data_IF_916676027467
#
_entry.id   IF_916676027467
#
_cell.length_a   1.000
_cell.length_b   1.000
_cell.length_c   1.000
_cell.angle_alpha   90.00
_cell.angle_beta   90.00
_cell.angle_gamma   90.00
#
_symmetry.space_group_name_H-M   'P 1'
#
loop_
_entity.id
_entity.type
_entity.pdbx_description
1 polymer ?
#
# COMPACT_ATOMS: atom_id res chain seq x y z
N UNK A 1 -2.60 37.14 -28.09
CA UNK A 1 -3.14 37.74 -26.36
C UNK A 1 -3.26 36.94 -25.91
N UNK A 2 -2.53 36.45 -24.54
CA UNK A 2 -2.70 35.54 -23.87
C UNK A 2 -3.42 35.97 -22.05
N UNK A 3 -4.79 35.79 -22.09
CA UNK A 3 -5.01 35.94 -21.24
C UNK A 3 -4.68 35.61 -19.62
N UNK A 4 -4.41 36.68 -18.63
CA UNK A 4 -4.10 36.45 -17.44
C UNK A 4 -5.09 35.16 -17.02
N UNK A 5 -4.21 34.28 -16.60
CA UNK A 5 -4.53 33.35 -15.89
C UNK A 5 -5.46 33.74 -14.15
N UNK A 6 -6.76 33.32 -14.06
CA UNK A 6 -7.40 33.94 -12.98
C UNK A 6 -6.36 33.31 -11.50
N UNK A 7 -6.33 34.54 -10.49
CA UNK A 7 -5.16 34.07 -9.37
C UNK A 7 -6.32 33.27 -8.54
N UNK A 8 -6.28 32.61 -8.13
CA UNK A 8 -6.70 31.33 -6.66
C UNK A 8 -6.88 32.29 -5.79
N UNK A 9 -8.48 32.20 -5.40
CA UNK A 9 -9.14 32.87 -4.25
C UNK A 9 -7.85 32.24 -2.57
N UNK A 10 -8.17 33.46 -2.24
CA UNK A 10 -7.21 33.26 -0.42
C UNK A 10 -7.51 32.36 0.03
N UNK A 11 -9.16 32.35 0.03
CA UNK A 11 -9.71 30.90 0.85
C UNK A 11 -8.80 29.29 0.22
N UNK A 12 -8.65 28.83 -0.68
CA UNK A 12 -7.76 27.88 -0.99
C UNK A 12 -6.32 27.95 -0.71
N UNK A 13 -5.46 28.90 -0.41
CA UNK A 13 -4.40 29.19 -0.23
C UNK A 13 -3.52 28.01 0.72
N UNK A 14 -3.28 26.86 0.22
CA UNK A 14 -2.91 25.48 0.96
C UNK A 14 -3.69 24.46 0.99
N UNK A 15 -4.68 24.32 0.41
CA UNK A 15 -5.15 23.06 0.12
C UNK A 15 -5.65 22.64 -1.54
N UNK A 16 -5.71 21.95 -1.59
CA UNK A 16 -5.65 21.28 -2.86
C UNK A 16 -6.89 21.37 -3.62
N UNK A 17 -7.77 22.86 -3.47
CA UNK A 17 -8.93 23.26 -4.23
C UNK A 17 -9.83 22.57 -3.83
N UNK A 18 -10.21 21.56 -3.13
CA UNK A 18 -11.46 21.22 -2.54
C UNK A 18 -11.44 21.30 -0.87
N UNK A 19 -12.48 21.97 -0.42
CA UNK A 19 -13.32 22.41 0.79
C UNK A 19 -13.70 21.43 1.23
N UNK A 20 -12.98 20.64 2.49
CA UNK A 20 -13.34 19.41 3.55
C UNK A 20 -14.38 20.20 4.38
N UNK A 21 -15.59 19.28 3.99
CA UNK A 21 -16.92 19.66 4.25
C UNK A 21 -17.16 19.52 6.04
N UNK A 22 -16.22 18.38 6.91
CA UNK A 22 -16.24 18.57 7.89
C UNK A 22 -15.32 19.49 8.22
N UNK A 23 -14.35 20.02 7.72
CA UNK A 23 -14.02 20.83 8.74
C UNK A 23 -14.18 22.02 8.75
N UNK A 24 -15.25 22.55 7.90
CA UNK A 24 -15.66 23.69 7.90
C UNK A 24 -17.23 23.38 9.07
N UNK A 25 -17.49 22.26 9.27
CA UNK A 25 -18.24 22.24 10.06
C UNK A 25 -17.74 22.09 11.59
N UNK A 26 -16.77 21.63 11.30
CA UNK A 26 -16.18 21.79 13.61
C UNK A 26 -15.71 23.13 13.52
N UNK A 27 -15.42 23.86 12.67
CA UNK A 27 -15.08 25.74 12.79
C UNK A 27 -16.19 26.40 12.58
N UNK A 28 -17.81 26.11 13.02
CA UNK A 28 -18.75 27.20 12.68
C UNK A 28 -18.74 27.52 12.06
N UNK A 29 -18.35 27.71 10.85
CA UNK A 29 -18.51 28.32 9.35
C UNK A 29 -19.48 28.34 8.49
N UNK A 30 -20.01 27.07 8.37
CA UNK A 30 -20.59 26.49 8.18
C UNK A 30 -22.01 26.58 9.10
N UNK A 31 -23.09 27.05 8.03
CA UNK A 31 -24.66 26.87 9.07
C UNK A 31 -24.66 25.69 8.61
N UNK A 32 -25.06 24.91 9.97
CA UNK A 32 -25.77 23.34 10.02
C UNK A 32 -26.42 23.39 9.34
N UNK A 33 -26.17 22.01 7.97
CA UNK A 33 -27.32 21.94 7.20
C UNK A 33 -28.42 21.44 7.53
N UNK A 34 -29.13 22.04 8.68
CA UNK A 34 -30.59 21.79 8.80
C UNK A 34 -31.61 22.82 8.31
N UNK A 35 -31.25 23.59 7.63
CA UNK A 35 -32.52 24.14 6.64
C UNK A 35 -32.64 24.05 5.32
N UNK A 36 -31.69 23.20 4.49
CA UNK A 36 -32.12 23.15 3.20
C UNK A 36 -32.52 21.37 3.43
N UNK A 37 -33.30 21.31 3.73
CA UNK A 37 -34.12 19.96 3.49
C UNK A 37 -34.53 20.09 2.11
N UNK A 38 -34.38 20.23 1.41
CA UNK A 38 -34.63 19.60 0.04
C UNK A 38 -35.00 18.28 0.02
N UNK A 39 -36.18 17.77 0.26
CA UNK A 39 -37.56 16.76 0.01
C UNK A 39 -36.47 16.10 -0.95
N UNK A 40 -35.92 14.80 -0.05
CA UNK A 40 -35.46 13.67 -1.33
C UNK A 40 -36.41 13.61 -2.62
N UNK A 41 -35.65 13.68 -3.67
CA UNK A 41 -36.21 13.48 -5.15
C UNK A 41 -36.79 11.95 -4.94
N UNK A 42 -37.84 11.67 -5.73
CA UNK A 42 -38.61 10.19 -5.91
C UNK A 42 -37.40 9.49 -6.14
N UNK A 43 -36.27 10.00 -7.48
CA UNK A 43 -34.69 9.41 -7.55
C UNK A 43 -34.10 8.74 -6.35
N UNK A 44 -34.00 9.84 -5.79
CA UNK A 44 -33.23 9.80 -4.72
C UNK A 44 -33.65 8.91 -3.25
N UNK A 45 -34.63 8.51 -3.37
CA UNK A 45 -35.50 7.98 -2.49
C UNK A 45 -35.51 6.64 -2.97
N UNK A 46 -35.42 6.26 -4.27
CA UNK A 46 -35.13 4.85 -4.78
C UNK A 46 -33.88 4.44 -4.86
N UNK A 47 -33.19 5.53 -5.27
CA UNK A 47 -31.50 4.72 -5.10
C UNK A 47 -31.23 4.56 -3.72
N UNK A 48 -31.89 5.51 -2.61
CA UNK A 48 -31.52 5.30 -1.57
C UNK A 48 -31.75 3.27 -1.29
N UNK A 49 -33.09 3.17 -1.38
CA UNK A 49 -34.00 1.97 -1.24
C UNK A 49 -32.97 0.61 -1.68
N UNK A 50 -32.64 0.80 -3.47
CA UNK A 50 -31.54 0.24 -4.11
C UNK A 50 -30.22 0.00 -3.04
N UNK A 51 -29.31 1.16 -2.68
CA UNK A 51 -28.31 0.78 -1.72
C UNK A 51 -28.54 0.31 -0.56
N UNK A 52 -29.59 0.42 0.03
CA UNK A 52 -29.90 -0.25 1.02
C UNK A 52 -30.16 -1.99 1.03
N UNK A 53 -30.73 -2.56 0.12
CA UNK A 53 -31.13 -3.69 -0.48
C UNK A 53 -29.79 -4.19 -0.36
N UNK A 54 -28.60 -4.05 -1.37
CA UNK A 54 -27.49 -4.24 -1.68
C UNK A 54 -26.51 -4.27 -0.50
N UNK A 55 -26.74 -3.08 0.22
CA UNK A 55 -25.98 -3.54 1.66
C UNK A 55 -26.51 -4.83 2.68
N UNK A 56 -27.73 -4.97 2.56
CA UNK A 56 -28.29 -5.93 3.43
C UNK A 56 -27.70 -7.22 2.28
N UNK A 57 -27.56 -7.00 1.42
CA UNK A 57 -27.18 -8.47 0.59
C UNK A 57 -25.87 -8.41 0.63
N UNK A 58 -24.90 -7.89 0.89
CA UNK A 58 -23.86 -7.46 1.47
C UNK A 58 -23.78 -8.33 2.61
N UNK A 59 -24.09 -7.75 3.47
CA UNK A 59 -24.33 -8.08 4.86
C UNK A 59 -24.54 -9.79 4.90
N UNK A 60 -25.75 -10.09 4.21
CA UNK A 60 -26.33 -11.47 4.39
C UNK A 60 -25.19 -12.52 3.92
N UNK A 61 -24.71 -12.33 2.62
CA UNK A 61 -23.37 -13.10 1.45
C UNK A 61 -22.00 -13.06 2.39
N UNK A 62 -21.45 -11.64 1.92
CA UNK A 62 -20.29 -11.16 3.06
C UNK A 62 -20.02 -11.17 4.29
N UNK A 63 -21.78 -11.47 5.37
CA UNK A 63 -21.44 -10.79 6.35
C UNK A 63 -20.42 -11.90 7.52
N UNK A 64 -19.17 -11.43 7.30
CA UNK A 64 -17.93 -11.99 7.86
C UNK A 64 -17.98 -12.03 9.20
N UNK A 65 -17.99 -13.02 10.05
CA UNK A 65 -17.65 -13.51 11.04
C UNK A 65 -16.61 -12.72 11.40
N UNK A 66 -16.55 -11.83 12.59
CA UNK A 66 -15.65 -11.30 13.44
C UNK A 66 -14.60 -12.42 14.11
N UNK A 67 -13.34 -12.51 13.13
CA UNK A 67 -12.48 -13.67 13.06
C UNK A 67 -12.38 -13.80 14.26
N UNK A 68 -12.19 -15.18 14.95
CA UNK A 68 -12.30 -15.48 16.36
C UNK A 68 -10.61 -15.10 16.97
N UNK A 69 -10.67 -14.75 17.99
CA UNK A 69 -9.70 -14.36 18.78
C UNK A 69 -8.44 -14.70 18.21
N UNK A 70 -8.10 -16.57 18.16
CA UNK A 70 -7.03 -17.49 18.26
C UNK A 70 -6.62 -16.76 16.37
N UNK A 71 -7.63 -16.72 15.85
CA UNK A 71 -7.45 -16.03 13.97
C UNK A 71 -6.11 -14.90 14.00
N UNK A 72 -6.73 -13.95 15.00
CA UNK A 72 -6.27 -12.80 14.95
C UNK A 72 -5.03 -13.07 16.00
N UNK A 73 -4.71 -14.05 16.72
CA UNK A 73 -3.27 -13.97 17.11
C UNK A 73 -2.64 -14.52 16.42
N UNK A 74 -3.27 -15.73 15.56
CA UNK A 74 -2.61 -16.22 14.13
C UNK A 74 -1.54 -15.25 13.20
N UNK A 75 -2.77 -14.31 13.14
CA UNK A 75 -2.41 -13.32 11.59
C UNK A 75 -1.50 -12.31 12.67
N UNK A 76 -1.57 -11.97 13.88
CA UNK A 76 -0.50 -11.16 14.27
C UNK A 76 0.75 -12.42 14.55
N UNK A 77 1.00 -13.04 14.59
CA UNK A 77 2.31 -13.45 15.35
C UNK A 77 2.55 -14.48 13.26
N UNK A 78 2.41 -14.38 12.47
CA UNK A 78 2.15 -14.47 11.00
C UNK A 78 3.51 -13.38 10.35
N UNK A 79 4.39 -13.75 11.00
CA UNK A 79 5.66 -12.76 10.48
C UNK A 79 5.78 -12.41 8.40
N UNK A 80 5.73 -11.21 8.40
CA UNK A 80 4.90 -10.73 7.38
C UNK A 80 6.54 -11.12 6.29
N UNK A 81 6.98 -12.16 5.40
CA UNK A 81 7.68 -12.07 4.77
C UNK A 81 7.07 -11.75 3.14
N UNK A 82 8.45 -11.35 2.17
CA UNK A 82 7.95 -11.41 1.02
C UNK A 82 7.49 -12.35 0.56
N UNK A 83 7.31 -13.55 0.59
CA UNK A 83 6.21 -14.90 -0.05
C UNK A 83 4.99 -14.43 0.63
N UNK A 84 5.00 -14.49 1.97
CA UNK A 84 3.76 -14.42 2.53
C UNK A 84 2.87 -13.29 1.91
N UNK A 85 3.22 -11.78 1.61
CA UNK A 85 2.54 -10.69 1.28
C UNK A 85 2.24 -10.84 -0.23
N UNK A 86 3.10 -11.70 -0.29
CA UNK A 86 2.36 -12.16 -2.56
C UNK A 86 1.61 -13.25 -2.42
N UNK A 87 1.43 -13.79 -1.22
CA UNK A 87 0.30 -14.90 -0.81
C UNK A 87 -1.11 -13.50 -1.06
N UNK A 88 -0.96 -12.69 0.19
CA UNK A 88 -1.89 -12.39 0.82
C UNK A 88 -2.61 -11.36 -0.58
N UNK A 89 -2.18 -10.99 -1.46
CA UNK A 89 -2.10 -10.25 -2.59
C UNK A 89 -2.89 -11.40 -3.73
N UNK A 90 -1.95 -12.43 -3.82
CA UNK A 90 -3.15 -13.44 -4.73
C UNK A 90 -4.12 -13.51 -3.72
N UNK A 91 -4.38 -14.21 -2.76
CA UNK A 91 -5.98 -14.18 -1.85
C UNK A 91 -6.40 -13.05 -2.40
N UNK A 92 -6.38 -11.76 -1.94
CA UNK A 92 -6.59 -10.45 -2.43
C UNK A 92 -7.22 -10.42 -3.64
N UNK A 93 -6.72 -11.34 -4.96
CA UNK A 93 -6.80 -11.03 -6.04
C UNK A 93 -8.35 -11.90 -6.20
N UNK A 94 -8.28 -13.15 -5.83
CA UNK A 94 -8.96 -14.31 -6.11
C UNK A 94 -10.30 -14.23 -5.04
N UNK A 95 -10.20 -13.28 -4.23
CA UNK A 95 -11.66 -12.74 -3.76
C UNK A 95 -12.23 -11.26 -4.21
N UNK A 96 -11.15 -11.21 -5.10
CA UNK A 96 -12.23 -9.77 -5.62
C UNK A 96 -12.68 -10.55 -7.16
N UNK A 97 -12.36 -11.57 -7.49
CA UNK A 97 -13.45 -12.24 -8.33
C UNK A 97 -14.47 -12.87 -7.78
N UNK A 98 -14.40 -13.84 -7.20
CA UNK A 98 -15.43 -13.94 -6.09
C UNK A 98 -16.18 -13.06 -5.75
N UNK A 99 -16.11 -11.88 -5.38
CA UNK A 99 -16.88 -10.83 -4.54
C UNK A 99 -17.63 -10.15 -6.27
N UNK A 100 -16.75 -10.23 -7.10
CA UNK A 100 -17.74 -9.50 -8.51
C UNK A 100 -18.53 -10.95 -9.31
N UNK A 101 -18.22 -12.11 -9.35
CA UNK A 101 -18.98 -13.15 -9.53
C UNK A 101 -20.39 -13.18 -9.11
N UNK A 102 -20.34 -12.92 -7.84
CA UNK A 102 -21.31 -12.45 -6.65
C UNK A 102 -22.26 -11.56 -6.92
N UNK A 103 -21.57 -10.09 -7.08
CA UNK A 103 -21.84 -9.34 -7.24
C UNK A 103 -23.16 -9.50 -8.92
N UNK A 104 -22.46 -9.70 -9.92
CA UNK A 104 -23.39 -10.51 -11.16
C UNK A 104 -24.25 -11.03 -10.98
N UNK A 105 -24.05 -12.35 -10.06
CA UNK A 105 -25.11 -12.98 -9.86
C UNK A 105 -26.57 -12.23 -9.13
N UNK A 106 -26.33 -11.24 -8.26
CA UNK A 106 -27.09 -10.49 -7.43
C UNK A 106 -27.68 -9.72 -8.59
N UNK A 107 -27.01 -8.76 -9.16
CA UNK A 107 -27.28 -8.10 -10.72
C UNK A 107 -28.64 -9.28 -11.71
N UNK A 108 -28.09 -10.36 -11.92
CA UNK A 108 -28.99 -11.16 -12.90
C UNK A 108 -30.53 -11.76 -11.84
N UNK A 109 -30.22 -11.90 -10.66
CA UNK A 109 -31.68 -11.92 -10.01
C UNK A 109 -32.10 -10.56 -9.85
N UNK A 110 -31.88 -9.46 -9.53
CA UNK A 110 -32.65 -8.31 -9.37
C UNK A 110 -33.26 -7.68 -10.25
N UNK A 111 -32.32 -8.26 -11.94
CA UNK A 111 -33.31 -8.07 -13.47
C UNK A 111 -34.02 -8.95 -13.63
N UNK A 112 -34.52 -10.19 -13.01
CA UNK A 112 -35.15 -11.14 -13.51
C UNK A 112 -36.32 -11.04 -12.57
N UNK A 113 -36.32 -10.70 -11.21
CA UNK A 113 -37.09 -10.21 -10.60
C UNK A 113 -38.02 -8.92 -11.10
N UNK A 114 -37.00 -7.59 -11.04
CA UNK A 114 -37.88 -6.65 -11.62
C UNK A 114 -38.58 -6.97 -13.84
N UNK A 115 -38.08 -7.67 -14.29
CA UNK A 115 -38.69 -8.20 -15.48
C UNK A 115 -40.21 -8.90 -15.15
N UNK A 116 -40.25 -9.84 -14.00
CA UNK A 116 -40.77 -10.33 -13.20
C UNK A 116 -42.49 -9.56 -12.92
N UNK A 117 -41.74 -8.73 -12.19
CA UNK A 117 -42.75 -7.74 -11.99
C UNK A 117 -43.59 -6.96 -13.09
N UNK A 118 -42.61 -5.93 -13.86
CA UNK A 118 -43.05 -5.44 -15.09
C UNK A 118 -44.07 -6.64 -15.45
N UNK A 119 -43.65 -7.49 -15.83
CA UNK A 119 -44.65 -8.90 -16.66
C UNK A 119 -46.18 -8.55 -15.53
N UNK A 120 -45.97 -8.33 -14.54
CA UNK A 120 -46.83 -9.25 -14.18
C UNK A 120 -48.01 -7.09 -13.38
N UNK A 121 -46.97 -6.45 -13.62
CA UNK A 121 -48.09 -5.05 -13.48
C UNK A 121 -48.39 -4.59 -14.66
N UNK A 122 -48.52 -5.34 -15.56
CA UNK A 122 -48.87 -4.99 -16.92
C UNK A 122 -50.94 -5.02 -16.76
N UNK A 123 -51.59 -3.58 -16.53
CA UNK A 123 -52.47 -3.42 -17.76
C UNK A 123 -52.59 -3.96 -19.24
N UNK A 124 -53.15 -4.27 -20.26
CA UNK A 124 -53.12 -4.73 -21.44
C UNK A 124 -52.92 -3.57 -22.19
N UNK A 125 -53.15 -2.34 -22.18
CA UNK A 125 -52.79 -1.33 -22.60
C UNK A 125 -51.74 -0.78 -22.57
N UNK A 126 -50.71 -0.58 -22.17
CA UNK A 126 -49.04 -0.06 -21.96
C UNK A 126 -48.14 -1.36 -22.70
N UNK A 127 -48.28 -1.43 -23.49
CA UNK A 127 -47.25 -2.82 -24.32
C UNK A 127 -46.07 -2.11 -25.58
N UNK A 128 -45.81 -0.69 -25.76
CA UNK A 128 -44.87 -0.32 -26.27
C UNK A 128 -43.96 0.65 -25.76
N UNK A 129 -44.17 1.53 -24.80
CA UNK A 129 -43.61 2.16 -23.91
C UNK A 129 -42.62 1.45 -23.59
N UNK A 130 -42.74 0.19 -22.97
CA UNK A 130 -42.04 -0.75 -21.70
C UNK A 130 -40.89 -1.35 -22.71
N UNK A 131 -41.15 -1.53 -23.95
CA UNK A 131 -39.73 -2.08 -24.80
C UNK A 131 -38.61 -0.90 -25.02
N UNK A 132 -39.50 0.32 -25.33
CA UNK A 132 -37.92 1.87 -25.36
C UNK A 132 -37.66 2.12 -23.88
N UNK A 133 -38.26 1.70 -22.82
CA UNK A 133 -37.33 2.20 -21.56
C UNK A 133 -36.05 0.64 -21.16
N UNK A 134 -36.88 -0.13 -22.14
CA UNK A 134 -35.88 -1.85 -21.62
C UNK A 134 -34.41 -1.36 -22.34
N UNK A 135 -34.49 -0.65 -23.54
CA UNK A 135 -33.26 -0.41 -24.34
C UNK A 135 -32.60 1.08 -23.88
N UNK A 136 -33.54 1.64 -23.19
CA UNK A 136 -32.69 3.03 -22.80
C UNK A 136 -31.30 2.44 -22.14
N UNK A 137 -30.19 3.25 -22.75
CA UNK A 137 -28.73 3.14 -21.79
C UNK A 137 -28.70 4.05 -20.35
N UNK A 138 -29.41 4.85 -20.49
CA UNK A 138 -30.13 5.32 -18.95
C UNK A 138 -31.11 5.09 -17.93
N UNK A 139 -31.46 3.57 -18.47
CA UNK A 139 -32.17 2.84 -17.54
C UNK A 139 -31.73 3.08 -16.18
N UNK A 140 -32.38 3.94 -14.98
CA UNK A 140 -32.42 3.90 -13.29
C UNK A 140 -31.21 2.26 -12.64
N UNK A 141 -31.39 1.47 -13.64
CA UNK A 141 -30.95 0.12 -13.01
C UNK A 141 -29.73 -0.22 -13.19
N UNK A 142 -29.36 0.12 -15.02
CA UNK A 142 -27.63 0.29 -15.16
C UNK A 142 -27.02 0.86 -14.72
N UNK A 143 -27.59 2.61 -14.02
CA UNK A 143 -26.47 3.16 -13.61
C UNK A 143 -26.10 2.88 -12.02
N UNK A 144 -27.22 2.05 -11.29
CA UNK A 144 -26.85 1.69 -10.10
C UNK A 144 -26.11 0.82 -9.80
N UNK A 145 -26.28 -0.46 -11.24
CA UNK A 145 -25.17 -1.46 -11.32
C UNK A 145 -23.32 -1.25 -11.78
N UNK A 146 -23.44 0.10 -12.24
CA UNK A 146 -21.44 0.66 -12.71
C UNK A 146 -21.51 1.29 -11.36
N UNK A 147 -22.05 1.90 -10.57
CA UNK A 147 -21.81 2.10 -9.37
C UNK A 147 -21.22 0.94 -8.36
N UNK A 148 -22.17 0.35 -8.20
CA UNK A 148 -21.44 -1.26 -7.09
C UNK A 148 -20.73 -1.78 -7.75
N UNK A 149 -20.03 -1.73 -9.51
CA UNK A 149 -18.76 -2.44 -9.65
C UNK A 149 -17.84 -1.70 -9.34
N UNK A 150 -17.81 -0.51 -9.45
CA UNK A 150 -16.74 0.92 -9.24
C UNK A 150 -16.33 0.70 -7.67
N UNK A 151 -17.33 0.69 -6.95
CA UNK A 151 -16.57 0.57 -5.25
C UNK A 151 -16.01 -1.02 -5.50
N UNK A 152 -16.61 -1.93 -5.69
CA UNK A 152 -15.35 -3.24 -5.62
C UNK A 152 -14.10 -2.77 -6.33
N UNK A 153 -14.24 -2.67 -7.22
CA UNK A 153 -12.80 -1.88 -7.98
C UNK A 153 -12.13 -1.22 -7.00
N UNK A 154 -12.48 -0.18 -6.33
CA UNK A 154 -12.47 1.10 -5.95
C UNK A 154 -11.05 -0.10 -4.59
N UNK A 155 -12.30 -0.75 -3.93
CA UNK A 155 -11.93 -0.95 -2.82
C UNK A 155 -10.58 -2.30 -2.61
N UNK A 156 -10.78 -2.75 -3.98
CA UNK A 156 -9.80 -3.63 -4.34
C UNK A 156 -8.30 -2.89 -4.92
N UNK A 157 -8.21 -1.96 -5.31
CA UNK A 157 -7.22 -1.32 -6.01
C UNK A 157 -6.94 -0.30 -4.67
N UNK A 158 -7.33 0.20 -3.87
CA UNK A 158 -7.36 0.75 -2.77
C UNK A 158 -6.26 -0.48 -1.47
N UNK A 159 -7.04 -1.38 -1.27
CA UNK A 159 -5.80 -2.36 -0.74
C UNK A 159 -4.57 -2.96 -0.84
N UNK A 160 -4.97 -3.46 -2.30
CA UNK A 160 -3.91 -3.63 -3.55
C UNK A 160 -2.37 -2.95 -3.18
N UNK A 161 -2.65 -1.47 -3.46
CA UNK A 161 -2.02 -0.59 -3.31
C UNK A 161 -0.87 -0.48 -1.76
N UNK A 162 -1.93 -0.68 -0.66
CA UNK A 162 -1.37 -0.70 0.58
C UNK A 162 -0.43 -1.69 0.64
N UNK A 163 -0.44 -2.87 -0.20
CA UNK A 163 -0.06 -4.64 0.41
C UNK A 163 1.76 -4.13 -0.59
N UNK A 164 1.37 -3.51 -1.97
CA UNK A 164 2.51 -3.25 -2.69
C UNK A 164 3.52 -1.91 -2.04
N UNK A 165 2.72 -1.45 -1.50
CA UNK A 165 3.74 -0.26 -0.57
C UNK A 165 4.42 -1.08 0.20
N UNK A 166 3.87 -1.62 1.25
CA UNK A 166 4.46 -2.49 2.52
C UNK A 166 5.62 -3.59 1.76
N UNK A 167 5.25 -3.52 0.49
CA UNK A 167 6.52 -5.01 -0.33
C UNK A 167 7.50 -4.32 -0.53
N UNK A 168 7.08 -2.87 -0.93
CA UNK A 168 8.35 -2.10 -1.71
C UNK A 168 8.94 -1.44 -0.62
N UNK A 169 8.44 -1.62 1.02
CA UNK A 169 9.21 -0.49 1.73
C UNK A 169 9.99 -1.91 2.38
N UNK A 170 11.09 -1.54 2.52
CA UNK A 170 12.43 -2.19 3.06
C UNK A 170 12.34 -2.63 4.63
N UNK A 171 12.15 -3.84 5.24
CA UNK A 171 11.33 -4.32 6.45
C UNK A 171 13.06 -3.16 7.18
N UNK A 172 11.79 -2.38 8.19
CA UNK A 172 12.69 -1.77 9.05
C UNK A 172 14.21 -2.19 9.61
N UNK A 173 14.20 -3.65 9.70
CA UNK A 173 15.45 -4.35 10.15
C UNK A 173 16.09 -4.29 9.26
N UNK A 174 16.40 -4.52 7.80
CA UNK A 174 16.84 -5.07 6.67
C UNK A 174 17.51 -3.36 6.38
N UNK A 175 17.65 -2.65 6.48
CA UNK A 175 17.80 -1.29 6.48
C UNK A 175 18.79 -0.72 7.00
N UNK A 176 18.47 -1.17 8.24
CA UNK A 176 19.62 -0.59 9.40
C UNK A 176 20.65 -1.84 9.56
N UNK A 177 20.58 -2.75 9.30
CA UNK A 177 21.57 -3.51 9.01
C UNK A 177 22.44 -3.44 8.06
N UNK A 178 21.76 -2.98 6.86
CA UNK A 178 23.25 -2.39 5.96
C UNK A 178 23.60 -1.24 5.73
N UNK A 179 23.12 -0.11 6.81
CA UNK A 179 23.41 0.97 7.26
C UNK A 179 24.49 1.19 8.57
N UNK A 180 24.34 -0.01 9.53
CA UNK A 180 25.44 -0.92 10.33
C UNK A 180 26.75 -1.09 9.66
N UNK A 181 26.42 -2.33 8.38
CA UNK A 181 27.47 -3.12 8.44
C UNK A 181 27.83 -2.36 7.04
N UNK A 182 27.72 -0.82 6.65
CA UNK A 182 28.61 0.43 5.58
C UNK A 182 29.01 0.64 6.46
N UNK A 183 29.29 0.97 7.82
CA UNK A 183 29.63 1.57 8.80
C UNK A 183 31.28 0.68 8.69
N UNK A 184 32.51 1.60 8.65
CA UNK A 184 33.76 1.60 9.01
C UNK A 184 33.86 1.51 10.79
N UNK A 185 33.82 -0.02 11.23
CA UNK A 185 33.95 0.37 12.65
C UNK A 185 34.77 1.31 13.32
N UNK A 186 34.44 1.59 14.51
CA UNK A 186 35.42 2.98 15.17
C UNK A 186 36.44 2.86 16.18
N UNK A 187 36.60 1.35 16.69
CA UNK A 187 37.42 0.54 16.72
C UNK A 187 37.70 -0.60 16.98
N UNK A 188 38.93 -1.46 17.55
CA UNK A 188 39.46 -2.92 17.01
C UNK A 188 38.01 -3.63 17.91
N UNK A 189 37.69 -3.32 18.89
CA UNK A 189 36.74 -3.80 19.60
C UNK A 189 35.32 -4.17 18.74
N UNK A 190 35.52 -2.87 18.02
CA UNK A 190 33.84 -3.12 16.91
C UNK A 190 34.22 -3.92 16.00
N UNK A 191 35.13 -3.85 15.10
CA UNK A 191 35.84 -4.85 14.11
C UNK A 191 35.46 -6.51 14.74
N UNK A 192 35.82 -6.49 15.85
CA UNK A 192 35.61 -8.31 15.84
C UNK A 192 33.92 -8.56 16.21
N UNK A 193 32.90 -7.84 16.27
CA UNK A 193 31.98 -7.76 16.74
C UNK A 193 31.31 -7.54 15.23
N UNK A 194 31.92 -7.82 14.08
CA UNK A 194 31.27 -7.54 13.19
C UNK A 194 30.67 -9.20 12.49
N UNK A 195 29.62 -9.71 12.18
CA UNK A 195 29.50 -10.95 11.89
C UNK A 195 29.00 -11.09 10.29
N UNK A 196 29.13 -9.89 9.66
CA UNK A 196 28.73 -10.14 8.14
C UNK A 196 30.52 -10.28 7.37
N UNK A 197 30.24 -11.16 7.06
CA UNK A 197 31.84 -11.94 5.78
C UNK A 197 32.26 -10.80 4.91
N UNK A 198 31.47 -10.22 4.09
CA UNK A 198 31.60 -9.03 3.29
C UNK A 198 32.16 -8.00 3.56
N UNK A 199 31.67 -7.24 4.56
CA UNK A 199 32.04 -6.49 5.33
C UNK A 199 33.58 -6.55 6.11
N UNK A 200 33.70 -7.75 6.46
CA UNK A 200 35.00 -7.81 6.91
C UNK A 200 35.67 -8.04 6.07
N UNK A 201 35.78 -8.64 4.80
CA UNK A 201 36.37 -8.52 3.47
C UNK A 201 37.03 -7.31 2.87
N UNK A 202 35.82 -6.79 3.20
CA UNK A 202 36.62 -4.90 2.61
C UNK A 202 37.28 -4.39 3.44
N UNK A 203 36.96 -4.82 4.92
CA UNK A 203 37.92 -3.86 5.44
C UNK A 203 38.77 -4.43 6.00
N UNK A 204 39.41 -5.77 5.91
CA UNK A 204 40.64 -6.49 5.83
C UNK A 204 41.51 -6.46 4.51
N UNK A 205 40.92 -6.25 3.29
CA UNK A 205 41.27 -5.69 2.48
C UNK A 205 42.13 -4.37 2.49
N UNK A 206 41.09 -3.41 3.16
CA UNK A 206 40.96 -2.46 3.05
C UNK A 206 42.74 -1.63 3.98
N UNK A 207 42.41 -2.71 4.96
CA UNK A 207 43.75 -2.97 6.55
C UNK A 207 45.16 -2.97 5.46
N UNK A 208 45.31 -3.85 4.45
CA UNK A 208 46.45 -4.92 3.77
C UNK A 208 46.62 -3.80 2.76
N UNK A 209 46.15 -3.47 2.27
CA UNK A 209 46.23 -2.60 0.59
C UNK A 209 47.51 -1.50 1.13
N UNK A 210 48.31 -1.33 0.37
CA UNK A 210 49.76 -0.76 0.39
C UNK A 210 49.28 0.94 -0.10
N UNK A 211 48.74 0.44 -1.72
CA UNK A 211 48.46 1.54 -2.40
C UNK A 211 47.81 2.47 -1.70
N UNK A 212 48.13 3.69 -1.96
CA UNK A 212 47.01 4.98 -1.58
C UNK A 212 46.18 5.37 -2.43
N UNK A 213 46.15 4.86 -3.72
CA UNK A 213 45.29 5.39 -5.01
C UNK A 213 43.79 4.28 -4.60
N UNK A 214 44.53 3.15 -4.27
CA UNK A 214 43.19 1.98 -4.15
C UNK A 214 42.66 2.08 -3.07
N UNK A 215 43.22 2.31 -1.86
CA UNK A 215 43.08 2.47 -0.53
C UNK A 215 41.94 3.96 -0.91
N UNK A 216 42.13 4.98 -1.46
CA UNK A 216 40.63 5.65 -1.37
C UNK A 216 39.44 5.41 -2.33
N UNK A 217 40.21 4.63 -3.53
CA UNK A 217 39.39 3.94 -4.23
C UNK A 217 37.75 3.07 -3.38
N UNK A 218 38.69 2.20 -2.88
CA UNK A 218 37.82 1.54 -1.61
C UNK A 218 37.04 1.93 -0.49
N UNK A 219 37.76 3.10 -0.23
CA UNK A 219 36.77 3.84 1.01
C UNK A 219 35.65 4.93 0.42
N UNK A 220 35.74 4.98 -0.75
CA UNK A 220 34.80 6.53 -1.65
C UNK A 220 33.51 5.11 -2.06
N UNK A 221 33.76 3.54 -2.54
CA UNK A 221 33.21 3.09 -2.98
C UNK A 221 32.06 2.48 -1.99
N UNK A 222 32.76 2.13 -0.71
CA UNK A 222 32.18 1.57 0.53
C UNK A 222 31.99 3.65 1.37
N UNK A 223 31.98 4.36 0.81
CA UNK A 223 31.29 5.70 1.29
C UNK A 223 31.72 5.64 2.82
N UNK A 224 32.89 5.02 2.80
CA UNK A 224 33.51 5.07 4.80
C UNK A 224 34.15 6.92 5.04
N UNK A 225 33.71 7.03 6.18
CA UNK A 225 34.00 8.83 6.69
C UNK A 225 35.56 8.22 7.17
N UNK A 226 36.38 9.46 6.26
CA UNK A 226 38.39 9.46 6.64
C UNK A 226 38.06 9.23 8.19
N UNK A 227 37.42 10.11 9.29
CA UNK A 227 37.98 10.16 10.83
C UNK A 227 37.77 8.86 11.30
N UNK A 228 37.24 7.86 10.73
CA UNK A 228 36.63 6.30 11.59
C UNK A 228 37.94 5.79 11.06
N UNK A 229 38.20 5.57 9.57
CA UNK A 229 39.12 4.66 8.73
C UNK A 229 40.37 5.13 9.74
N UNK A 230 41.05 6.17 9.77
CA UNK A 230 42.33 6.99 10.87
C UNK A 230 41.93 6.12 11.93
N UNK A 231 41.46 6.21 13.03
CA UNK A 231 41.60 4.88 14.35
C UNK A 231 41.95 3.71 13.73
N UNK A 232 41.03 2.95 13.37
CA UNK A 232 41.40 1.73 13.02
C UNK A 232 42.67 1.39 12.16
N UNK A 233 43.39 2.34 11.40
CA UNK A 233 44.41 2.20 10.80
C UNK A 233 45.45 2.28 11.60
N UNK A 234 45.12 3.83 12.78
CA UNK A 234 46.56 3.71 13.75
C UNK A 234 46.50 2.21 14.34
N UNK A 235 45.41 1.65 14.47
CA UNK A 235 45.37 0.57 16.00
C UNK A 235 45.83 -0.55 14.69
N UNK A 236 46.22 -0.85 13.29
CA UNK A 236 46.89 -1.69 12.89
C UNK A 236 48.71 -1.56 12.55
N UNK A 237 48.73 0.03 12.53
CA UNK A 237 50.42 0.18 12.40
C UNK A 237 50.73 -0.15 13.95
N UNK A 238 49.93 0.36 15.09
CA UNK A 238 50.24 0.26 16.48
C UNK A 238 50.74 -1.08 16.89
N UNK A 239 49.87 -1.81 16.86
CA UNK A 239 49.55 -3.32 17.61
C UNK A 239 49.70 -4.32 16.27
N UNK A 240 51.15 -5.00 16.51
CA UNK A 240 51.34 -6.16 15.63
C UNK A 240 50.38 -7.99 15.73
N UNK A 241 49.82 -7.66 17.12
CA UNK A 241 49.05 -8.53 17.04
C UNK A 241 47.72 -8.87 16.64
N UNK A 242 47.15 -7.67 16.43
CA UNK A 242 45.82 -7.23 15.37
C UNK A 242 46.09 -7.11 14.00
N UNK A 243 47.50 -6.77 13.25
CA UNK A 243 48.05 -7.00 12.13
C UNK A 243 47.98 -8.49 12.03
N UNK A 244 48.63 -9.67 12.82
CA UNK A 244 48.25 -11.21 12.74
C UNK A 244 46.88 -11.58 12.22
N UNK A 245 46.04 -11.10 13.22
CA UNK A 245 44.59 -11.52 13.16
C UNK A 245 44.01 -10.89 11.59
N UNK A 246 43.99 -9.80 11.31
CA UNK A 246 43.30 -9.51 10.12
C UNK A 246 44.18 -10.03 8.67
N UNK A 247 45.41 -10.55 8.81
CA UNK A 247 46.21 -11.46 7.79
C UNK A 247 45.46 -12.33 8.01
N UNK A 248 45.20 -13.51 8.96
CA UNK A 248 44.61 -14.66 9.14
C UNK A 248 43.27 -14.75 8.38
N UNK A 249 42.17 -13.35 9.28
CA UNK A 249 41.19 -13.40 8.51
C UNK A 249 40.61 -12.94 7.36
N UNK A 250 42.04 -12.46 6.56
CA UNK A 250 41.48 -12.27 5.11
C UNK A 250 41.99 -13.90 4.69
N UNK A 251 42.71 -14.58 4.89
CA UNK A 251 43.13 -16.42 4.02
C UNK A 251 42.08 -16.63 4.12
N UNK A 252 41.75 -17.17 5.82
CA UNK A 252 40.10 -17.84 5.84
C UNK A 252 39.26 -17.33 5.18
N UNK A 253 38.88 -15.89 4.43
CA UNK A 253 37.53 -15.48 4.29
C UNK A 253 38.12 -15.90 2.76
N UNK A 254 39.22 -15.57 2.04
CA UNK A 254 39.93 -16.25 0.96
C UNK A 254 39.47 -17.32 0.61
N UNK A 255 39.97 -17.86 1.68
CA UNK A 255 40.07 -19.86 1.33
C UNK A 255 38.46 -19.94 1.80
N UNK A 256 37.07 -19.32 2.50
CA UNK A 256 35.95 -20.21 2.87
C UNK A 256 35.22 -20.18 1.18
N UNK A 257 35.78 -19.04 0.32
CA UNK A 257 34.82 -18.15 -1.02
C UNK A 257 35.48 -18.82 -2.48
N UNK A 258 36.26 -20.08 -1.82
CA UNK A 258 36.30 -21.36 -3.31
C UNK A 258 35.72 -22.56 -2.73
#
# INVERSE_FOLDING_TARGET
MTEPLRKPSTLYRGQNGFLDSIRLQVQGQAATAREAETKPTDKDQRENVLTRHFAQHILDTNGHFFPSMEVMQEIAESRETATTKNHDLADLQDKHYEDLDELYDYQAQQYLAEAVERYLSKDDTVADELYIALNDPHHPSQSAFTSQREIYDYAYLTSSLALRQRLEDPEPNSQDDGYRDSRFPRDVTQFRRIRNKDTLLRITRYLIEEDPEKKEQLRLESRWKQDHVRTVQIAYTMNSDFRTEVQNLLSELEGATR
#
